data_IF_811073862684
#
_entry.id   IF_811073862684
#
_cell.length_a   1.000
_cell.length_b   1.000
_cell.length_c   1.000
_cell.angle_alpha   90.00
_cell.angle_beta   90.00
_cell.angle_gamma   90.00
#
_symmetry.space_group_name_H-M   'P 1'
#
loop_
_entity.id
_entity.type
_entity.pdbx_description
1 polymer ?
#
# COMPACT_ATOMS: atom_id res chain seq x y z
N UNK A 1 14.84 -1.25 -18.81
CA UNK A 1 13.85 -1.43 -17.41
C UNK A 1 13.55 -2.69 -17.66
N UNK A 2 13.62 -3.33 -16.54
CA UNK A 2 12.72 -5.17 -16.59
C UNK A 2 11.29 -4.76 -16.91
N UNK A 3 10.93 -5.43 -17.51
CA UNK A 3 9.54 -5.42 -17.98
C UNK A 3 8.95 -5.58 -16.51
N UNK A 4 7.82 -4.91 -15.66
CA UNK A 4 7.06 -5.96 -14.95
C UNK A 4 6.57 -7.20 -15.04
N UNK A 5 7.51 -8.14 -15.29
CA UNK A 5 6.77 -9.58 -15.37
C UNK A 5 6.12 -10.17 -14.38
N UNK A 6 5.41 -10.83 -14.41
CA UNK A 6 4.62 -11.56 -13.46
C UNK A 6 5.02 -12.08 -12.00
N UNK A 7 6.46 -12.31 -12.45
CA UNK A 7 7.11 -13.31 -11.17
C UNK A 7 7.26 -11.69 -11.02
N UNK A 8 7.97 -10.75 -11.01
CA UNK A 8 8.55 -9.40 -10.42
C UNK A 8 7.20 -8.63 -9.41
N UNK A 9 5.95 -8.93 -10.53
CA UNK A 9 4.68 -8.12 -9.50
C UNK A 9 4.66 -9.33 -8.14
N UNK A 10 4.54 -10.71 -8.58
CA UNK A 10 4.02 -11.08 -7.26
C UNK A 10 4.74 -11.26 -6.35
N UNK A 11 6.30 -11.25 -6.34
CA UNK A 11 7.23 -10.74 -5.39
C UNK A 11 7.24 -9.65 -4.83
N UNK A 12 7.07 -9.00 -5.67
CA UNK A 12 7.17 -7.07 -4.85
C UNK A 12 5.92 -7.45 -3.85
N UNK A 13 4.69 -7.84 -4.17
CA UNK A 13 3.38 -8.21 -3.62
C UNK A 13 3.50 -8.80 -2.39
N UNK A 14 4.28 -10.12 -2.19
CA UNK A 14 4.46 -11.05 -1.33
C UNK A 14 5.50 -10.11 -0.30
N UNK A 15 6.45 -9.39 -0.76
CA UNK A 15 6.93 -8.82 0.04
C UNK A 15 6.68 -7.39 0.77
N UNK A 16 5.46 -6.74 0.01
CA UNK A 16 5.12 -5.48 0.64
C UNK A 16 3.78 -5.91 1.45
N UNK A 17 3.64 -6.79 1.75
CA UNK A 17 2.15 -8.31 2.53
C UNK A 17 3.27 -8.24 3.57
N UNK A 18 4.23 -8.58 3.56
CA UNK A 18 4.82 -9.27 4.79
C UNK A 18 4.85 -8.17 5.41
N UNK A 19 5.25 -7.18 4.82
CA UNK A 19 6.04 -5.71 5.79
C UNK A 19 5.22 -5.40 6.56
N UNK A 20 3.85 -5.38 5.76
CA UNK A 20 2.71 -4.77 6.83
C UNK A 20 2.38 -5.53 8.00
N UNK A 21 2.91 -6.76 7.53
CA UNK A 21 2.03 -7.85 8.65
C UNK A 21 3.22 -7.57 9.68
N UNK A 22 4.55 -7.82 9.66
CA UNK A 22 5.66 -7.09 10.31
C UNK A 22 4.98 -5.99 11.16
N UNK A 23 4.65 -4.92 10.40
CA UNK A 23 4.04 -3.69 11.00
C UNK A 23 2.92 -3.67 12.06
N UNK A 24 2.30 -4.56 11.91
CA UNK A 24 1.23 -4.79 12.60
C UNK A 24 1.54 -5.70 14.03
N UNK A 25 2.35 -6.27 13.98
CA UNK A 25 2.77 -7.42 14.88
C UNK A 25 3.46 -6.71 15.72
N UNK A 26 4.71 -6.22 15.07
CA UNK A 26 5.79 -6.01 15.97
C UNK A 26 5.30 -4.41 16.77
N UNK A 27 4.48 -3.28 16.26
CA UNK A 27 3.92 -1.98 16.49
C UNK A 27 2.48 -2.08 16.30
N UNK A 28 1.68 -2.79 16.00
CA UNK A 28 0.27 -2.76 16.83
C UNK A 28 -0.10 -1.66 15.87
N UNK A 29 0.17 -1.82 14.71
CA UNK A 29 0.32 -0.52 13.65
C UNK A 29 -1.63 -1.17 13.07
N UNK A 30 -2.32 -0.14 13.07
CA UNK A 30 -4.25 -0.41 12.31
C UNK A 30 -3.91 0.00 11.13
N UNK A 31 -4.48 -1.05 9.71
CA UNK A 31 -4.72 -0.50 8.52
C UNK A 31 -4.17 0.44 8.14
N UNK A 32 -5.06 1.77 8.71
CA UNK A 32 -4.85 3.07 8.49
C UNK A 32 -3.90 3.50 8.65
N UNK A 33 -3.32 3.01 9.59
CA UNK A 33 -1.46 3.63 9.53
C UNK A 33 -0.62 2.70 8.85
N UNK A 34 -0.90 1.79 8.14
CA UNK A 34 -0.46 0.93 7.23
C UNK A 34 -0.30 1.61 5.95
N UNK A 35 -1.69 2.01 5.66
CA UNK A 35 -2.15 2.56 4.21
C UNK A 35 -1.25 3.69 4.06
N UNK A 36 -1.70 4.56 5.02
CA UNK A 36 -1.04 6.11 5.14
C UNK A 36 0.91 6.14 4.43
N UNK A 37 1.57 5.13 5.61
CA UNK A 37 2.56 5.00 5.46
C UNK A 37 3.05 4.49 3.42
N UNK A 38 2.63 3.91 3.77
CA UNK A 38 2.48 3.32 2.08
C UNK A 38 2.45 4.38 0.99
N UNK A 39 1.11 5.22 1.36
CA UNK A 39 1.11 6.68 0.81
C UNK A 39 1.88 7.35 0.87
N UNK A 40 2.52 7.92 2.04
CA UNK A 40 3.77 8.61 2.22
C UNK A 40 5.25 7.70 0.94
N UNK A 41 5.83 6.65 1.33
CA UNK A 41 6.58 6.29 0.50
C UNK A 41 5.90 6.53 -1.26
N UNK A 42 4.85 5.95 -1.29
CA UNK A 42 4.53 6.19 -3.51
C UNK A 42 4.63 8.05 -3.40
N UNK A 43 4.13 8.84 -2.70
CA UNK A 43 4.51 10.43 -2.94
C UNK A 43 5.41 10.56 -2.81
N UNK A 44 6.94 9.79 -2.05
CA UNK A 44 8.52 9.97 -1.19
C UNK A 44 9.26 9.66 -2.78
N UNK A 45 8.41 8.76 -3.40
CA UNK A 45 8.93 7.76 -4.41
C UNK A 45 9.03 8.51 -5.82
N UNK A 46 7.42 8.96 -6.05
CA UNK A 46 6.57 9.49 -6.84
C UNK A 46 6.21 10.74 -6.75
N UNK A 47 6.54 12.49 -6.67
CA UNK A 47 6.30 13.06 -6.04
C UNK A 47 5.14 13.87 -7.36
N UNK A 48 5.35 13.37 -8.36
CA UNK A 48 3.95 13.74 -9.34
C UNK A 48 2.67 12.62 -9.30
N UNK A 49 2.96 12.04 -8.84
CA UNK A 49 1.80 10.90 -8.39
C UNK A 49 0.36 11.34 -7.81
N UNK A 50 -0.52 11.03 -8.76
CA UNK A 50 -1.86 11.34 -8.97
C UNK A 50 -2.17 10.59 -8.26
N UNK A 51 -2.96 10.24 -6.75
CA UNK A 51 -2.95 9.32 -5.70
C UNK A 51 -4.53 9.71 -5.68
N UNK A 52 -5.78 9.06 -6.53
CA UNK A 52 -6.99 9.53 -5.81
C UNK A 52 -7.31 8.41 -4.62
N UNK A 53 -7.45 10.32 -3.80
CA UNK A 53 -7.87 10.02 -1.95
C UNK A 53 -8.88 8.92 -1.54
N UNK A 54 -10.27 8.99 -2.80
CA UNK A 54 -10.88 7.89 -2.44
C UNK A 54 -10.53 6.64 -2.37
N UNK A 55 -9.53 5.98 -2.60
CA UNK A 55 -8.78 5.11 -2.07
C UNK A 55 -8.22 4.54 -1.14
N UNK A 56 -8.26 5.97 0.08
CA UNK A 56 -7.89 5.75 1.38
C UNK A 56 -9.58 5.89 2.12
N UNK A 57 -10.56 5.92 1.83
CA UNK A 57 -11.59 5.87 2.27
C UNK A 57 -12.57 4.22 2.74
N UNK A 58 -12.37 4.35 4.20
CA UNK A 58 -13.10 2.87 4.35
C UNK A 58 -13.96 2.31 3.51
N UNK A 59 -14.42 0.93 2.71
CA UNK A 59 -15.32 0.41 1.80
C UNK A 59 -16.77 0.74 2.42
N UNK A 60 -17.20 1.31 3.39
CA UNK A 60 -17.98 1.80 3.84
C UNK A 60 -19.28 2.49 2.90
N UNK A 61 -19.03 3.14 1.58
CA UNK A 61 -20.10 3.59 0.84
C UNK A 61 -20.76 2.45 -0.58
N UNK A 62 -20.39 1.59 -0.53
CA UNK A 62 -20.85 0.35 -1.63
C UNK A 62 -22.00 -0.10 -1.57
N UNK A 63 -23.00 0.09 -0.22
CA UNK A 63 -23.70 -0.52 0.42
C UNK A 63 -24.75 0.80 0.75
N UNK A 64 -25.57 1.47 0.02
CA UNK A 64 -26.88 1.79 0.06
C UNK A 64 -27.69 1.62 -0.88
#
# INVERSE_FOLDING_TARGET
>A
MQEWTDEFITNAQHEVVNMVKDWKYDYGADDKACSAMLLWMVLKLNPEAEVDATMLQPFGHLLS
#
